data_IF_374669191828
#
_entry.id   IF_374669191828
#
_cell.length_a   1.000
_cell.length_b   1.000
_cell.length_c   1.000
_cell.angle_alpha   90.00
_cell.angle_beta   90.00
_cell.angle_gamma   90.00
#
_symmetry.space_group_name_H-M   'P 1'
#
loop_
_entity.id
_entity.type
_entity.pdbx_description
1 polymer ?
#
# COMPACT_ATOMS: atom_id res chain seq x y z
N UNK A 1 -6.64 -8.26 22.90
CA UNK A 1 -6.35 -6.31 22.01
C UNK A 1 -7.46 -6.70 20.74
N UNK A 2 -7.14 -7.36 20.12
CA UNK A 2 -8.04 -7.31 18.65
C UNK A 2 -9.91 -7.74 19.05
N UNK A 3 -9.98 -8.54 19.96
CA UNK A 3 -11.31 -9.46 20.34
C UNK A 3 -12.06 -8.23 20.81
N UNK A 4 -11.49 -7.21 21.51
CA UNK A 4 -12.08 -5.95 22.26
C UNK A 4 -12.42 -4.53 21.39
N UNK A 5 -11.58 -4.84 20.58
CA UNK A 5 -11.54 -3.60 18.98
C UNK A 5 -12.84 -4.27 18.40
N UNK A 6 -13.01 -5.53 18.23
CA UNK A 6 -14.26 -6.19 17.26
C UNK A 6 -15.18 -6.17 17.94
N UNK A 7 -15.55 -6.19 19.21
CA UNK A 7 -16.72 -6.09 20.16
C UNK A 7 -17.46 -4.50 20.14
N UNK A 8 -16.07 -4.00 19.47
CA UNK A 8 -16.83 -2.20 19.92
C UNK A 8 -16.27 -1.55 18.48
N UNK A 9 -16.41 -2.23 17.16
CA UNK A 9 -16.45 -1.94 15.93
C UNK A 9 -17.47 -2.02 14.88
N UNK A 10 -17.40 -1.85 13.99
CA UNK A 10 -18.06 -2.36 13.02
C UNK A 10 -17.27 -3.54 12.66
N UNK A 11 -17.51 -4.70 12.08
CA UNK A 11 -17.28 -6.13 11.50
C UNK A 11 -17.63 -6.71 10.64
N UNK A 12 -16.40 -6.82 9.23
CA UNK A 12 -17.08 -7.12 7.95
C UNK A 12 -17.12 -9.13 7.78
N UNK A 13 -18.12 -9.03 7.98
CA UNK A 13 -17.98 -10.71 8.10
C UNK A 13 -17.56 -11.55 6.34
N UNK A 14 -17.58 -10.33 4.96
CA UNK A 14 -17.31 -10.42 3.78
C UNK A 14 -16.23 -9.54 3.31
N UNK A 15 -14.92 -9.44 3.46
CA UNK A 15 -14.11 -8.06 2.95
C UNK A 15 -13.04 -9.30 2.46
N UNK A 16 -13.00 -8.83 1.08
CA UNK A 16 -12.25 -9.13 0.25
C UNK A 16 -10.78 -8.46 -0.40
N UNK A 17 -9.74 -9.09 -0.63
CA UNK A 17 -8.90 -8.16 -0.88
C UNK A 17 -8.55 -8.24 -2.71
N UNK A 18 -8.15 -7.46 -4.10
CA UNK A 18 -8.76 -7.44 -5.44
C UNK A 18 -7.40 -8.61 -6.09
N UNK A 19 -6.49 -8.75 -4.94
CA UNK A 19 -5.59 -10.18 -5.26
C UNK A 19 -4.81 -10.57 -4.50
N UNK A 20 -4.82 -11.92 -4.29
CA UNK A 20 -4.33 -12.55 -3.11
C UNK A 20 -2.50 -12.81 -2.68
N UNK A 21 -1.51 -12.37 -3.59
CA UNK A 21 -0.41 -11.72 -3.62
C UNK A 21 -0.01 -10.25 -3.01
N UNK A 22 0.81 -10.06 -2.20
CA UNK A 22 1.08 -8.70 -1.85
C UNK A 22 1.50 -7.79 -2.45
N UNK A 23 2.53 -7.26 -3.81
CA UNK A 23 2.33 -5.95 -4.12
C UNK A 23 1.13 -5.56 -5.09
N UNK A 24 0.53 -6.35 -5.97
CA UNK A 24 -0.77 -6.23 -6.46
C UNK A 24 -1.89 -5.90 -5.36
N UNK A 25 -1.94 -6.86 -4.38
CA UNK A 25 -2.93 -6.45 -3.11
C UNK A 25 -2.99 -5.09 -2.68
N UNK A 26 -1.65 -4.90 -2.27
CA UNK A 26 -1.46 -3.91 -1.32
C UNK A 26 -1.32 -2.64 -2.68
N UNK A 27 -0.72 -2.59 -3.68
CA UNK A 27 -1.30 -1.57 -5.03
C UNK A 27 -2.66 -0.81 -4.89
N UNK A 28 -3.53 -2.15 -5.05
CA UNK A 28 -4.74 -1.87 -5.26
C UNK A 28 -5.72 -1.05 -4.02
N UNK A 29 -5.26 -1.59 -2.94
CA UNK A 29 -6.01 -1.25 -1.60
C UNK A 29 -5.16 0.43 -1.56
N UNK A 30 -4.22 0.85 -1.91
CA UNK A 30 -3.66 2.00 -1.24
C UNK A 30 -3.97 2.93 -2.84
N UNK A 31 -4.12 2.28 -4.17
CA UNK A 31 -4.57 3.62 -5.22
C UNK A 31 -6.55 3.29 -5.25
N UNK A 32 -7.02 2.42 -4.81
CA UNK A 32 -8.26 2.23 -4.81
C UNK A 32 -8.24 1.63 -6.28
N UNK A 33 -7.62 1.21 -7.06
CA UNK A 33 -8.23 0.46 -8.65
C UNK A 33 -7.78 -0.52 -8.70
N UNK A 34 -8.04 -1.02 -9.66
CA UNK A 34 -7.52 -2.82 -9.82
C UNK A 34 -6.53 -3.04 -10.60
N UNK A 35 -5.85 -4.39 -9.45
CA UNK A 35 -4.79 -5.05 -10.23
C UNK A 35 -4.34 -4.90 -11.51
N UNK A 36 -5.71 -4.98 -12.22
CA UNK A 36 -5.79 -5.17 -13.84
C UNK A 36 -5.84 -3.53 -14.28
N UNK A 37 -6.12 -2.87 -13.92
CA UNK A 37 -5.78 -1.55 -14.09
C UNK A 37 -5.03 -0.85 -14.04
N UNK A 38 -3.93 -1.07 -12.76
CA UNK A 38 -2.19 -0.68 -12.77
C UNK A 38 -1.55 -1.67 -13.42
N UNK A 39 -2.05 -2.77 -14.43
CA UNK A 39 -0.94 -3.47 -15.33
C UNK A 39 -0.20 -4.36 -13.52
N UNK A 40 -0.48 -4.20 -13.03
CA UNK A 40 0.40 -4.87 -11.39
C UNK A 40 -0.60 -6.16 -11.11
N UNK A 41 -0.64 -7.05 -11.70
CA UNK A 41 -1.03 -8.37 -11.47
C UNK A 41 -0.53 -9.87 -10.75
N UNK A 42 1.16 -9.36 -10.55
CA UNK A 42 1.80 -10.34 -10.02
C UNK A 42 2.57 -10.00 -9.67
N UNK A 43 4.20 -10.49 -9.01
CA UNK A 43 5.34 -10.07 -8.05
C UNK A 43 6.05 -9.31 -9.34
N UNK A 44 6.74 -8.61 -8.85
CA UNK A 44 8.11 -7.71 -9.50
C UNK A 44 7.77 -6.78 -10.46
N UNK A 45 6.52 -5.93 -10.88
CA UNK A 45 5.60 -4.73 -11.18
C UNK A 45 5.61 -3.88 -10.47
N UNK A 46 6.42 -2.88 -10.47
CA UNK A 46 6.47 -1.70 -9.58
C UNK A 46 5.14 -0.85 -9.78
N UNK A 47 4.85 -0.59 -8.59
CA UNK A 47 4.04 1.10 -8.25
C UNK A 47 4.60 2.27 -9.50
N UNK A 48 3.86 2.59 -10.04
CA UNK A 48 4.21 3.62 -11.29
C UNK A 48 4.41 5.15 -10.00
N UNK A 49 5.31 5.73 -9.89
CA UNK A 49 5.67 6.96 -8.84
C UNK A 49 4.25 7.74 -8.78
N UNK A 50 4.24 8.07 -9.96
CA UNK A 50 2.81 8.83 -10.14
C UNK A 50 1.32 8.91 -9.72
N UNK A 51 1.18 7.38 -9.57
CA UNK A 51 -0.26 6.96 -8.99
C UNK A 51 -0.48 7.46 -8.02
N UNK A 52 -1.93 7.79 -8.06
CA UNK A 52 -2.70 8.67 -6.95
C UNK A 52 -2.74 7.51 -5.93
N UNK A 53 -1.87 7.66 -4.58
CA UNK A 53 -2.58 6.81 -3.40
C UNK A 53 -3.21 7.80 -2.33
N UNK A 54 -4.06 6.57 -1.75
CA UNK A 54 -4.67 7.30 -0.20
C UNK A 54 -3.67 8.53 0.67
N UNK A 55 -2.56 7.69 0.53
CA UNK A 55 -1.72 9.08 1.54
C UNK A 55 -1.65 10.51 0.47
N UNK A 56 -1.48 10.35 -0.73
CA UNK A 56 -1.34 11.49 -1.59
C UNK A 56 -2.88 12.17 -1.69
N UNK A 57 -3.50 11.67 -1.54
CA UNK A 57 -5.12 12.15 -1.91
C UNK A 57 -5.21 12.69 -0.52
N UNK A 58 -4.90 12.30 0.54
CA UNK A 58 -4.95 13.15 1.94
C UNK A 58 -4.30 14.37 2.16
N UNK A 59 -2.48 14.13 1.93
CA UNK A 59 -2.38 15.49 1.84
C UNK A 59 -2.77 16.23 1.54
N UNK A 60 -3.75 16.70 0.27
CA UNK A 60 -4.67 17.64 0.00
C UNK A 60 -5.79 18.17 0.71
N UNK A 61 -5.62 17.25 1.79
CA UNK A 61 -6.74 17.62 2.91
C UNK A 61 -5.77 18.42 4.17
N UNK A 62 -4.59 18.14 4.20
CA UNK A 62 -4.15 18.25 5.43
C UNK A 62 -4.02 17.29 6.22
N UNK A 63 -3.84 16.23 5.55
CA UNK A 63 -3.20 15.07 6.99
C UNK A 63 -2.33 14.94 6.76
N UNK A 64 -1.23 14.60 7.85
CA UNK A 64 -0.23 13.69 7.79
C UNK A 64 -0.21 12.56 8.00
N UNK A 65 0.69 11.84 7.07
CA UNK A 65 0.71 10.14 6.90
C UNK A 65 2.16 9.85 6.74
N UNK A 66 2.51 8.80 7.90
CA UNK A 66 3.48 7.94 7.59
C UNK A 66 3.36 6.45 7.67
N UNK A 67 3.90 6.09 6.61
CA UNK A 67 4.11 4.48 6.83
C UNK A 67 5.35 3.88 7.68
N UNK A 68 4.85 3.37 8.06
CA UNK A 68 6.16 2.36 8.92
C UNK A 68 6.30 0.96 9.07
N UNK A 69 6.88 0.28 8.17
CA UNK A 69 7.02 -1.49 7.92
C UNK A 69 6.76 -1.36 6.52
N UNK A 70 6.28 -2.24 6.18
CA UNK A 70 6.47 -3.23 4.70
C UNK A 70 5.52 -2.02 3.78
N UNK A 71 5.81 -1.65 2.84
CA UNK A 71 5.13 -1.01 1.86
C UNK A 71 4.82 -2.73 0.23
N UNK A 72 6.19 -2.75 0.08
CA UNK A 72 5.98 -3.74 -0.56
C UNK A 72 5.57 -3.49 -2.58
N UNK A 73 5.63 -2.03 -2.74
CA UNK A 73 5.53 -1.33 -3.94
C UNK A 73 6.74 -0.94 -5.33
N UNK A 74 7.83 -1.79 -4.91
CA UNK A 74 8.92 -2.17 -5.89
C UNK A 74 9.33 -3.58 -5.28
N UNK A 75 9.84 -4.37 -5.94
CA UNK A 75 10.72 -5.56 -6.62
C UNK A 75 11.70 -5.74 -5.53
N UNK A 76 11.71 -6.58 -4.50
CA UNK A 76 12.24 -7.20 -3.31
C UNK A 76 13.44 -7.93 -3.93
N UNK A 77 13.62 -8.56 -4.86
CA UNK A 77 14.18 -9.32 -5.68
C UNK A 77 15.27 -8.66 -6.85
N UNK A 78 16.21 -8.59 -6.73
CA UNK A 78 17.20 -7.89 -8.03
C UNK A 78 17.28 -6.28 -7.88
N UNK A 79 16.78 -5.71 -6.44
CA UNK A 79 16.60 -4.60 -5.89
C UNK A 79 17.86 -4.19 -4.61
N UNK A 80 18.49 -3.35 -5.02
CA UNK A 80 19.87 -3.03 -4.12
C UNK A 80 18.65 -2.10 -3.22
N UNK A 81 18.64 -2.25 -1.88
CA UNK A 81 17.80 -1.84 -0.75
C UNK A 81 18.14 -0.80 0.23
N UNK A 82 19.21 -0.50 -0.97
CA UNK A 82 20.10 1.02 -0.10
C UNK A 82 19.36 1.75 -0.43
N UNK A 83 19.03 2.01 -2.01
CA UNK A 83 18.11 3.13 -3.18
C UNK A 83 17.23 3.49 -2.02
N UNK A 84 16.70 4.81 -1.97
CA UNK A 84 15.14 5.25 -1.48
C UNK A 84 14.15 4.74 -1.97
N UNK A 85 12.93 4.38 -1.02
CA UNK A 85 11.52 4.68 -1.93
C UNK A 85 11.03 6.04 -2.31
N UNK A 86 10.13 5.70 -3.48
CA UNK A 86 9.55 6.54 -3.74
C UNK A 86 8.59 7.36 -2.78
N UNK A 87 8.75 8.26 -2.18
CA UNK A 87 7.50 9.22 -1.44
C UNK A 87 5.81 8.22 -1.46
N UNK A 88 5.51 7.79 -2.37
CA UNK A 88 4.22 7.52 -2.58
C UNK A 88 2.96 8.29 -1.70
N UNK A 89 3.65 9.71 -1.93
CA UNK A 89 2.12 10.23 -0.86
C UNK A 89 2.75 10.38 0.57
N UNK A 90 3.16 9.63 1.29
CA UNK A 90 3.58 9.70 2.49
C UNK A 90 4.80 11.22 3.12
N UNK A 91 4.40 11.35 3.84
CA UNK A 91 5.36 12.17 4.62
C UNK A 91 6.67 11.55 5.30
N UNK A 92 5.90 10.44 6.02
CA UNK A 92 6.93 9.75 6.37
C UNK A 92 7.16 8.22 5.82
N UNK A 93 8.68 7.62 5.90
CA UNK A 93 8.72 6.43 5.36
C UNK A 93 10.07 5.97 6.04
N UNK A 94 9.21 4.85 6.75
CA UNK A 94 9.98 3.83 7.48
C UNK A 94 10.13 2.38 7.06
N UNK A 95 11.01 1.77 6.27
CA UNK A 95 10.61 0.86 5.31
C UNK A 95 11.27 -0.24 5.96
N UNK A 96 10.52 -1.21 6.16
CA UNK A 96 11.33 -2.65 6.53
C UNK A 96 11.11 -3.96 5.47
N UNK A 97 12.42 -3.43 4.87
CA UNK A 97 12.12 -4.48 2.94
C UNK A 97 12.87 -6.17 3.94
#
# INVERSE_FOLDING_TARGET
NLDRLAAQSVNFDHYFVQNPVCMPSRASFMSGQYPSTLGITHMGVPLPQETITLPRLLRNYGYHSSNIGKLHFLPHANRDHRLPHPDYGFDELEISD
#
